data_IF_527861193492
#
_entry.id   IF_527861193492
#
_cell.length_a   1.000
_cell.length_b   1.000
_cell.length_c   1.000
_cell.angle_alpha   90.00
_cell.angle_beta   90.00
_cell.angle_gamma   90.00
#
_symmetry.space_group_name_H-M   'P 1'
#
loop_
_entity.id
_entity.type
_entity.pdbx_description
1 polymer ?
#
# COMPACT_ATOMS: atom_id res chain seq x y z
N UNK A 1 -17.32 31.27 2.13
CA UNK A 1 -18.75 30.15 2.88
C UNK A 1 -18.00 29.10 3.64
N UNK A 2 -18.22 29.63 4.70
CA UNK A 2 -17.90 28.60 5.94
C UNK A 2 -18.23 26.97 5.89
N UNK A 3 -16.89 25.89 5.70
CA UNK A 3 -17.59 24.87 5.87
C UNK A 3 -17.88 24.51 7.34
N UNK A 4 -18.71 24.03 7.22
CA UNK A 4 -19.49 23.19 8.99
C UNK A 4 -18.92 22.01 8.64
N UNK A 5 -17.71 21.78 9.74
CA UNK A 5 -17.25 20.48 10.08
C UNK A 5 -18.19 19.72 10.68
N UNK A 6 -18.69 19.01 9.98
CA UNK A 6 -19.67 18.03 9.74
C UNK A 6 -18.89 16.95 11.79
N UNK A 7 -19.64 17.35 12.93
CA UNK A 7 -19.25 16.64 14.07
C UNK A 7 -19.08 14.79 13.88
N UNK A 8 -17.90 14.48 14.10
CA UNK A 8 -17.43 13.47 13.98
C UNK A 8 -18.15 12.43 14.85
N UNK A 9 -19.32 12.17 14.79
CA UNK A 9 -20.70 11.76 15.80
C UNK A 9 -19.99 10.29 15.88
N UNK A 10 -19.32 9.75 14.62
CA UNK A 10 -18.95 7.74 14.81
C UNK A 10 -17.61 7.86 15.52
N UNK A 11 -16.60 8.91 16.02
CA UNK A 11 -15.80 9.02 16.73
C UNK A 11 -16.43 8.89 18.52
N UNK A 12 -16.94 10.24 18.14
CA UNK A 12 -17.87 10.93 19.42
C UNK A 12 -18.40 9.26 19.92
N UNK A 13 -19.03 8.61 19.36
CA UNK A 13 -19.84 6.83 19.69
C UNK A 13 -18.85 5.99 20.50
N UNK A 14 -17.77 5.67 19.35
CA UNK A 14 -16.68 4.66 19.80
C UNK A 14 -16.08 5.01 20.90
N UNK A 15 -15.80 6.21 21.17
CA UNK A 15 -15.09 7.00 22.38
C UNK A 15 -16.08 6.49 23.63
N UNK A 16 -17.21 6.94 23.86
CA UNK A 16 -17.78 7.07 24.84
C UNK A 16 -18.43 5.63 25.21
N UNK A 17 -18.51 4.45 23.75
CA UNK A 17 -19.10 2.93 24.03
C UNK A 17 -17.62 2.36 24.71
N UNK A 18 -16.33 2.59 24.11
CA UNK A 18 -15.23 2.20 24.79
C UNK A 18 -15.12 3.24 26.08
N UNK A 19 -15.42 4.33 26.62
CA UNK A 19 -15.14 4.86 28.29
C UNK A 19 -16.42 3.48 28.63
N UNK A 20 -17.44 3.53 28.23
CA UNK A 20 -18.53 2.70 29.06
C UNK A 20 -18.13 1.52 29.33
N UNK A 21 -17.62 0.68 28.19
CA UNK A 21 -16.73 -0.68 28.29
C UNK A 21 -15.91 -0.51 29.60
N UNK A 22 -15.00 0.08 29.22
CA UNK A 22 -13.56 -0.10 30.39
C UNK A 22 -14.26 0.60 31.40
N UNK A 23 -14.99 1.19 31.16
CA UNK A 23 -15.91 1.64 33.04
C UNK A 23 -16.45 0.12 33.87
N UNK A 24 -17.32 -0.23 32.63
CA UNK A 24 -17.87 -1.62 33.12
C UNK A 24 -16.89 -3.02 33.15
N UNK A 25 -15.57 -2.79 32.93
CA UNK A 25 -14.73 -4.13 32.96
C UNK A 25 -14.33 -3.84 34.66
N UNK A 26 -14.68 -5.24 34.96
CA UNK A 26 -13.61 -5.41 36.61
C UNK A 26 -12.15 -5.16 36.53
N UNK A 27 -11.89 -4.81 35.47
CA UNK A 27 -10.20 -4.78 35.64
C UNK A 27 -9.98 -3.29 35.91
N UNK A 28 -9.40 -3.33 36.89
CA UNK A 28 -8.93 -2.00 37.77
C UNK A 28 -7.51 -1.55 36.84
N UNK A 29 -7.49 -0.87 35.59
CA UNK A 29 -6.15 -0.14 35.55
C UNK A 29 -5.14 -0.21 36.54
N UNK A 30 -5.60 1.20 37.40
CA UNK A 30 -4.67 1.33 38.85
C UNK A 30 -3.87 -0.25 39.20
N UNK A 31 -4.88 -0.74 39.45
CA UNK A 31 -3.84 -2.14 40.38
C UNK A 31 -3.64 -3.10 39.09
N UNK A 32 -3.76 -3.21 38.28
CA UNK A 32 -3.19 -3.58 37.04
C UNK A 32 -1.97 -3.26 36.76
N UNK A 33 -1.87 -1.57 36.51
CA UNK A 33 -0.31 -0.92 36.75
C UNK A 33 0.68 -1.35 37.95
N UNK A 34 -0.12 -0.89 39.30
CA UNK A 34 0.83 -0.92 40.65
C UNK A 34 1.23 -2.34 40.11
N UNK A 35 0.42 -3.70 40.40
CA UNK A 35 0.99 -5.19 40.55
C UNK A 35 2.10 -5.47 39.46
N UNK A 36 2.04 -4.92 37.79
CA UNK A 36 2.83 -4.61 37.13
C UNK A 36 4.15 -4.31 37.72
N UNK A 37 4.53 -3.52 37.83
CA UNK A 37 5.66 -2.08 38.35
C UNK A 37 5.96 -2.68 39.98
N UNK A 38 5.06 -3.48 41.04
CA UNK A 38 5.62 -3.26 42.23
C UNK A 38 5.94 -4.50 42.77
N UNK A 39 5.67 -5.85 41.97
CA UNK A 39 5.90 -7.25 42.46
C UNK A 39 7.74 -7.65 42.41
N UNK A 40 8.10 -8.52 43.10
CA UNK A 40 9.36 -9.08 43.52
C UNK A 40 10.33 -9.68 41.74
N UNK A 41 8.98 -9.69 40.64
CA UNK A 41 8.94 -10.28 39.39
C UNK A 41 9.17 -8.75 38.36
N UNK A 42 9.46 -7.86 38.66
CA UNK A 42 9.04 -6.62 38.32
C UNK A 42 9.57 -6.52 36.95
N UNK A 43 11.14 -7.07 36.81
CA UNK A 43 11.93 -6.62 35.56
C UNK A 43 11.52 -6.97 34.02
N UNK A 44 11.21 -8.17 34.66
CA UNK A 44 10.60 -9.33 33.18
C UNK A 44 9.35 -8.49 32.51
N UNK A 45 7.95 -8.19 33.43
CA UNK A 45 6.84 -7.34 32.99
C UNK A 45 7.13 -5.99 32.82
N UNK A 46 8.28 -5.29 33.04
CA UNK A 46 9.02 -4.43 33.00
C UNK A 46 9.36 -4.09 31.71
N UNK A 47 9.87 -5.52 31.08
CA UNK A 47 10.74 -5.66 29.68
C UNK A 47 9.89 -5.96 28.24
N UNK A 48 8.59 -6.32 29.51
CA UNK A 48 8.00 -6.98 28.17
C UNK A 48 7.10 -6.05 28.05
N UNK A 49 6.45 -5.11 28.68
CA UNK A 49 5.48 -3.56 28.37
C UNK A 49 6.27 -2.89 27.58
N UNK A 50 7.51 -2.55 27.90
CA UNK A 50 8.67 -2.13 26.56
C UNK A 50 8.72 -2.56 25.78
N UNK A 51 8.71 -3.89 25.30
CA UNK A 51 8.71 -4.96 24.25
C UNK A 51 7.51 -4.45 23.22
N UNK A 52 6.35 -4.41 24.04
CA UNK A 52 4.95 -4.52 23.67
C UNK A 52 4.87 -2.70 23.24
N UNK A 53 5.23 -2.01 23.92
CA UNK A 53 5.40 -0.35 23.70
C UNK A 53 6.24 -0.56 22.31
N UNK A 54 7.66 -0.73 22.33
CA UNK A 54 8.01 -0.86 21.47
C UNK A 54 7.82 -1.16 20.30
N UNK A 55 6.93 -2.42 20.34
CA UNK A 55 6.64 -2.74 18.78
C UNK A 55 4.81 -2.51 18.77
N UNK A 56 4.45 -1.24 19.54
CA UNK A 56 3.61 -0.12 18.72
C UNK A 56 4.19 0.71 17.76
N UNK A 57 4.99 0.74 17.53
CA UNK A 57 5.83 0.71 16.28
C UNK A 57 4.77 1.00 14.74
N UNK A 58 4.00 -0.44 14.88
CA UNK A 58 3.19 -0.46 14.05
C UNK A 58 1.66 0.00 13.58
N UNK A 59 1.63 1.05 14.68
CA UNK A 59 -0.04 1.56 14.97
C UNK A 59 -0.18 2.58 13.76
N UNK A 60 0.70 3.36 13.02
CA UNK A 60 0.83 4.06 11.42
C UNK A 60 0.08 3.59 10.69
N UNK A 61 0.34 1.89 10.65
CA UNK A 61 -0.70 1.26 8.76
C UNK A 61 -2.24 0.62 9.31
N UNK A 62 -1.99 0.42 11.03
CA UNK A 62 -3.53 0.64 11.70
C UNK A 62 -4.13 1.03 11.44
N UNK A 63 -3.67 2.41 11.86
CA UNK A 63 -4.52 3.31 12.37
C UNK A 63 -5.04 3.72 10.78
N UNK A 64 -4.23 4.05 9.53
CA UNK A 64 -4.89 4.27 7.86
C UNK A 64 -6.04 3.27 7.73
N UNK A 65 -5.89 1.64 8.15
CA UNK A 65 -7.42 1.21 7.78
C UNK A 65 -8.18 1.17 9.13
N UNK A 66 -8.20 1.61 10.12
CA UNK A 66 -9.13 1.86 11.16
C UNK A 66 -9.80 3.48 10.87
N UNK A 67 -9.12 4.60 10.57
CA UNK A 67 -9.80 5.76 9.66
C UNK A 67 -10.71 5.43 8.69
N UNK A 68 -10.29 4.86 7.69
CA UNK A 68 -11.22 4.09 6.36
C UNK A 68 -12.35 3.11 6.88
N UNK A 69 -12.07 2.51 7.69
CA UNK A 69 -13.21 0.91 8.29
C UNK A 69 -14.09 2.19 9.36
N UNK A 70 -13.99 2.75 10.29
CA UNK A 70 -14.38 3.06 11.60
C UNK A 70 -14.66 4.41 11.21
N UNK A 71 -13.94 5.16 10.75
CA UNK A 71 -14.34 7.09 11.32
C UNK A 71 -14.47 7.90 9.96
N UNK A 72 -14.07 7.76 8.61
CA UNK A 72 -14.12 8.48 7.90
C UNK A 72 -14.33 7.47 6.24
N UNK A 73 -15.79 8.48 5.84
CA UNK A 73 -15.89 7.88 4.68
C UNK A 73 -15.33 9.34 3.00
N UNK A 74 -14.48 8.83 2.58
CA UNK A 74 -13.79 9.76 1.70
C UNK A 74 -15.35 10.21 1.21
N UNK A 75 -15.88 11.49 1.17
CA UNK A 75 -16.75 11.96 0.08
C UNK A 75 -16.59 11.88 -1.13
N UNK A 76 -16.35 10.76 -1.81
CA UNK A 76 -16.19 10.63 -3.26
C UNK A 76 -17.53 11.04 -4.30
N UNK A 77 -17.23 12.20 -4.53
CA UNK A 77 -18.42 12.57 -5.57
C UNK A 77 -18.47 11.72 -6.76
N UNK A 78 -20.05 11.49 -6.32
CA UNK A 78 -19.98 9.80 -7.27
C UNK A 78 -19.94 10.43 -9.26
N UNK A 79 -19.56 11.42 -9.75
CA UNK A 79 -18.85 11.51 -10.49
C UNK A 79 -17.85 11.07 -10.91
N UNK A 80 -16.85 11.52 -9.85
CA UNK A 80 -15.73 10.87 -9.84
C UNK A 80 -15.17 9.66 -9.93
N UNK A 81 -16.00 8.62 -9.59
CA UNK A 81 -16.33 7.26 -9.98
C UNK A 81 -15.25 6.64 -11.30
N UNK A 82 -15.40 7.40 -12.05
CA UNK A 82 -15.05 6.96 -13.34
C UNK A 82 -13.48 6.97 -13.53
N UNK A 83 -13.13 7.53 -13.23
CA UNK A 83 -11.49 7.85 -12.94
C UNK A 83 -11.07 7.78 -11.99
N UNK A 84 -11.07 6.95 -10.43
CA UNK A 84 -10.39 6.93 -9.37
C UNK A 84 -8.94 6.48 -9.36
N UNK A 85 -9.14 5.50 -10.76
CA UNK A 85 -7.48 5.15 -10.79
C UNK A 85 -6.34 6.17 -11.02
N UNK A 86 -6.58 7.34 -11.40
CA UNK A 86 -5.54 8.19 -12.24
C UNK A 86 -5.37 9.71 -11.06
N UNK A 87 -6.37 9.35 -10.01
CA UNK A 87 -5.82 10.05 -8.77
C UNK A 87 -5.07 9.79 -7.77
N UNK A 88 -3.72 10.92 -7.23
CA UNK A 88 -3.13 10.48 -6.48
C UNK A 88 -3.73 10.75 -4.63
N UNK A 89 -3.26 9.80 -4.07
CA UNK A 89 -3.49 9.67 -2.81
C UNK A 89 -2.37 10.85 -2.19
N UNK A 90 -2.23 11.98 -1.14
CA UNK A 90 -1.42 12.36 -0.36
C UNK A 90 -1.38 12.34 0.71
N UNK A 91 -0.43 11.54 1.55
CA UNK A 91 -0.08 11.41 3.21
C UNK A 91 0.99 12.73 3.47
N UNK A 92 0.68 13.12 4.47
CA UNK A 92 1.71 13.92 5.28
C UNK A 92 2.04 13.30 6.42
N UNK A 93 3.20 12.90 6.86
CA UNK A 93 3.45 12.02 8.02
C UNK A 93 4.98 12.90 8.16
N UNK A 94 5.44 12.69 9.55
CA UNK A 94 6.63 13.17 10.59
C UNK A 94 7.65 11.26 10.78
N UNK A 95 8.50 11.17 10.51
CA UNK A 95 9.52 9.91 10.67
C UNK A 95 9.94 10.46 12.44
N UNK A 96 9.36 9.42 13.10
CA UNK A 96 10.01 9.24 14.55
C UNK A 96 11.78 9.27 14.52
N UNK A 97 11.92 9.43 15.87
CA UNK A 97 13.22 9.28 16.27
C UNK A 97 14.23 8.28 16.20
N UNK A 98 13.12 6.82 16.12
CA UNK A 98 13.21 5.18 15.92
C UNK A 98 13.50 4.76 14.62
N UNK A 99 12.95 5.77 13.66
CA UNK A 99 13.28 5.50 12.32
C UNK A 99 14.58 5.89 11.66
N UNK A 100 15.11 6.79 12.64
CA UNK A 100 16.60 6.86 11.80
C UNK A 100 17.93 5.73 11.84
N UNK A 101 18.16 5.81 11.19
CA UNK A 101 19.18 4.85 10.90
C UNK A 101 21.14 5.45 12.04
N UNK A 102 21.55 4.76 11.60
CA UNK A 102 22.94 5.46 12.64
C UNK A 102 23.55 6.72 12.14
N UNK A 103 23.53 6.64 10.44
CA UNK A 103 23.87 8.23 10.37
C UNK A 103 23.36 9.07 10.68
N UNK A 104 21.71 9.16 11.13
CA UNK A 104 20.65 9.91 11.39
C UNK A 104 20.24 10.28 10.08
N UNK A 105 19.81 9.61 9.55
CA UNK A 105 18.93 9.83 8.14
C UNK A 105 17.78 9.02 8.05
N UNK A 106 17.08 9.29 7.63
CA UNK A 106 15.40 8.13 7.19
C UNK A 106 15.90 7.09 7.15
N UNK A 107 15.89 5.77 7.55
CA UNK A 107 15.98 4.48 7.51
C UNK A 107 15.56 3.76 6.04
N UNK A 108 16.07 3.38 5.24
CA UNK A 108 15.54 2.80 3.99
C UNK A 108 14.28 1.76 4.31
N UNK A 109 14.39 1.23 5.30
CA UNK A 109 13.97 0.02 5.64
C UNK A 109 12.45 0.62 5.80
N UNK A 110 11.97 2.00 6.43
CA UNK A 110 11.07 2.89 7.28
C UNK A 110 10.10 3.40 5.91
N UNK A 111 10.74 3.15 4.74
CA UNK A 111 10.21 3.86 3.15
C UNK A 111 8.86 3.30 3.02
N UNK A 112 8.98 1.49 3.11
CA UNK A 112 8.14 0.30 3.51
C UNK A 112 7.20 0.83 3.92
N UNK A 113 6.96 1.50 5.63
CA UNK A 113 6.32 2.00 6.42
C UNK A 113 5.43 2.53 5.78
N UNK A 114 5.60 3.90 5.16
CA UNK A 114 4.87 5.00 4.67
C UNK A 114 4.43 4.20 3.40
N UNK A 115 4.62 3.48 2.45
CA UNK A 115 4.24 2.96 1.35
C UNK A 115 2.97 1.75 1.71
N UNK A 116 3.25 1.32 2.71
CA UNK A 116 1.86 0.60 3.56
C UNK A 116 0.93 1.38 3.77
N UNK A 117 1.04 2.42 4.30
CA UNK A 117 0.01 3.52 4.81
C UNK A 117 -0.43 3.90 3.66
N UNK A 118 0.44 4.92 2.50
CA UNK A 118 -0.20 4.91 1.13
C UNK A 118 -1.47 4.03 0.78
N UNK A 119 -0.69 2.87 0.22
CA UNK A 119 -1.28 2.20 -0.11
C UNK A 119 -2.60 1.33 0.73
N UNK A 120 -2.45 1.59 1.50
CA UNK A 120 -3.87 1.10 2.89
C UNK A 120 -4.58 2.01 2.33
N UNK A 121 -4.57 3.39 2.25
CA UNK A 121 -5.87 4.44 1.81
C UNK A 121 -5.82 4.54 0.69
N UNK A 122 -5.24 4.18 -0.62
CA UNK A 122 -5.78 4.01 -1.81
C UNK A 122 -6.29 2.57 -1.79
N UNK A 123 -5.85 1.72 -1.48
CA UNK A 123 -6.33 0.21 -1.65
C UNK A 123 -8.46 0.44 -0.63
N UNK A 124 -8.23 0.93 0.43
CA UNK A 124 -9.58 1.33 1.27
C UNK A 124 -10.30 2.15 0.74
N UNK A 125 -9.70 3.08 -0.36
CA UNK A 125 -10.66 4.12 -1.49
C UNK A 125 -11.27 3.21 -2.50
N UNK A 126 -10.05 2.71 -2.80
CA UNK A 126 -11.09 1.46 -4.05
C UNK A 126 -11.74 1.01 -3.64
N UNK A 127 -12.04 0.19 -2.88
CA UNK A 127 -12.87 -0.95 -2.17
C UNK A 127 -13.66 -0.44 -1.77
N UNK A 128 -13.86 0.17 -1.64
CA UNK A 128 -15.32 1.43 -0.60
C UNK A 128 -16.55 0.75 -1.68
N UNK A 129 -16.37 1.63 -2.88
CA UNK A 129 -17.41 1.82 -3.64
C UNK A 129 -17.72 0.19 -3.93
N UNK A 130 -17.14 -0.76 -4.05
CA UNK A 130 -17.55 -2.24 -4.43
C UNK A 130 -18.08 -2.92 -3.24
N UNK A 131 -17.58 -2.86 -2.17
CA UNK A 131 -18.00 -3.44 -0.68
C UNK A 131 -19.96 -2.99 -0.82
N UNK A 132 -19.78 -1.53 -0.82
CA UNK A 132 -21.21 -1.11 -0.63
C UNK A 132 -22.62 -1.66 -1.29
N UNK A 133 -21.98 -1.86 -2.65
CA UNK A 133 -22.48 -2.38 -3.78
C UNK A 133 -22.68 -4.37 -3.84
N UNK A 134 -21.85 -4.82 -3.72
CA UNK A 134 -21.70 -6.16 -3.53
C UNK A 134 -22.07 -7.30 -2.62
N UNK A 135 -21.84 -7.02 -1.20
CA UNK A 135 -22.02 -7.54 -0.04
C UNK A 135 -20.41 -8.75 -0.14
N UNK A 136 -19.69 -8.70 -1.64
CA UNK A 136 -18.73 -9.46 -2.08
C UNK A 136 -17.54 -8.80 -1.19
N UNK A 137 -16.99 -9.76 0.11
CA UNK A 137 -15.56 -8.99 0.74
C UNK A 137 -14.79 -9.64 -0.54
N UNK A 138 -14.13 -8.65 -1.64
CA UNK A 138 -12.60 -9.14 -1.91
C UNK A 138 -11.48 -9.67 -0.84
N UNK A 139 -11.71 -10.97 -0.57
CA UNK A 139 -11.51 -11.20 0.36
C UNK A 139 -9.61 -10.76 0.70
N UNK A 140 -8.82 -10.82 0.08
CA UNK A 140 -7.40 -10.57 -0.20
C UNK A 140 -6.85 -10.07 -1.49
N UNK A 141 -6.25 -8.81 -0.96
CA UNK A 141 -5.05 -8.30 -2.14
C UNK A 141 -4.08 -8.10 -1.43
N UNK A 142 -3.21 -9.23 -1.82
CA UNK A 142 -2.02 -9.72 -1.35
C UNK A 142 -0.96 -8.71 -2.06
N UNK A 143 0.06 -8.46 -0.93
CA UNK A 143 1.30 -7.81 -2.03
C UNK A 143 2.03 -8.69 -2.59
N UNK A 144 2.72 -8.62 -3.99
CA UNK A 144 3.36 -9.86 -4.63
C UNK A 144 4.88 -9.52 -4.82
N UNK A 145 5.27 -7.81 -4.77
CA UNK A 145 6.67 -8.04 -4.73
C UNK A 145 6.81 -5.78 -4.95
N UNK A 146 7.66 -5.36 -4.30
CA UNK A 146 7.64 -3.77 -4.53
C UNK A 146 9.26 -3.19 -4.73
N UNK A 147 9.09 -2.89 -5.96
CA UNK A 147 10.97 -1.93 -6.14
C UNK A 147 11.03 -0.31 -5.81
N UNK A 148 11.80 -0.06 -5.10
CA UNK A 148 12.26 1.07 -4.76
C UNK A 148 13.48 1.55 -5.57
N UNK A 149 13.16 2.71 -5.28
CA UNK A 149 14.25 3.80 -6.22
C UNK A 149 14.56 5.10 -5.14
N UNK A 150 15.55 5.12 -4.48
CA UNK A 150 16.00 6.16 -3.46
C UNK A 150 16.72 7.26 -4.26
N UNK A 151 16.59 8.55 -3.88
CA UNK A 151 17.47 9.78 -4.91
C UNK A 151 17.36 10.59 -3.83
N UNK A 152 17.31 10.81 -2.73
CA UNK A 152 17.71 11.45 -1.94
C UNK A 152 17.65 11.32 -0.59
N UNK A 153 18.31 11.62 0.29
CA UNK A 153 18.47 11.02 1.82
C UNK A 153 17.17 11.84 2.67
N UNK A 154 16.68 11.80 3.77
CA UNK A 154 16.20 12.79 4.59
C UNK A 154 16.66 12.97 5.71
N UNK A 155 17.31 14.01 5.98
CA UNK A 155 17.73 14.10 7.72
C UNK A 155 16.72 14.57 8.60
N UNK A 156 17.47 15.22 9.53
CA UNK A 156 16.72 15.84 11.04
C UNK A 156 16.67 17.64 10.44
N UNK A 157 17.23 18.17 9.22
CA UNK A 157 17.51 19.31 9.36
C UNK A 157 16.40 19.32 7.79
N UNK A 158 15.75 18.87 7.18
CA UNK A 158 14.93 19.73 6.24
C UNK A 158 14.31 20.72 6.34
N UNK A 159 15.30 21.30 5.61
CA UNK A 159 14.46 23.24 5.30
C UNK A 159 13.13 22.65 4.39
N UNK A 160 12.73 23.92 4.42
CA UNK A 160 11.35 23.83 3.50
C UNK A 160 11.81 23.44 2.20
N UNK A 161 11.20 22.24 2.03
CA UNK A 161 11.19 21.29 0.64
C UNK A 161 10.66 21.69 -0.43
N UNK A 162 10.95 21.64 -1.23
CA UNK A 162 10.37 22.09 -2.56
C UNK A 162 9.34 20.78 -2.83
N UNK A 163 8.17 21.72 -3.28
CA UNK A 163 7.00 20.59 -3.04
C UNK A 163 7.27 19.27 -4.48
N UNK A 164 8.15 19.98 -5.48
CA UNK A 164 8.51 19.37 -6.81
C UNK A 164 9.87 18.08 -6.36
N UNK A 165 10.63 18.12 -5.07
CA UNK A 165 11.66 17.64 -4.91
C UNK A 165 11.02 16.55 -4.28
N UNK A 166 11.50 15.14 -4.77
CA UNK A 166 11.00 13.78 -4.67
C UNK A 166 12.59 12.93 -4.22
N UNK A 167 12.35 12.64 -3.21
CA UNK A 167 13.43 11.41 -2.37
C UNK A 167 13.10 10.12 -2.36
N UNK A 168 12.12 9.29 -2.79
CA UNK A 168 12.09 7.96 -3.27
C UNK A 168 10.94 7.55 -3.88
N UNK A 169 11.02 6.80 -4.88
CA UNK A 169 9.92 6.42 -5.90
C UNK A 169 9.74 4.96 -5.18
N UNK A 170 8.42 4.40 -5.02
CA UNK A 170 8.13 2.76 -5.40
C UNK A 170 7.18 2.52 -6.36
N UNK A 171 7.42 1.30 -6.65
CA UNK A 171 6.09 0.07 -7.56
C UNK A 171 6.20 -0.82 -6.47
N UNK A 172 4.41 -1.19 -6.36
CA UNK A 172 3.76 -2.33 -5.71
C UNK A 172 2.79 -3.18 -6.47
N UNK A 173 3.43 -4.02 -6.22
CA UNK A 173 2.90 -5.44 -7.61
C UNK A 173 1.44 -5.68 -6.62
N UNK A 174 0.41 -5.53 -7.08
CA UNK A 174 -0.59 -6.68 -6.32
C UNK A 174 -1.53 -7.68 -7.08
N UNK A 175 -1.55 -8.63 -5.99
CA UNK A 175 -2.13 -9.83 -6.29
C UNK A 175 -3.50 -9.77 -5.78
N UNK A 176 -5.12 -10.09 -6.60
CA UNK A 176 -6.11 -10.04 -6.34
C UNK A 176 -6.92 -11.52 -6.28
N UNK A 177 -7.39 -11.92 -4.63
CA UNK A 177 -7.70 -13.43 -4.22
C UNK A 177 -9.59 -13.40 -4.29
N UNK A 178 -10.09 -13.81 -4.74
CA UNK A 178 -11.38 -14.68 -3.94
C UNK A 178 -11.24 -15.38 -3.96
N UNK A 179 -11.31 -15.99 -2.64
CA UNK A 179 -11.19 -17.08 -1.24
C UNK A 179 -9.53 -17.73 -2.00
N UNK A 180 -9.38 -18.63 -2.56
CA UNK A 180 -7.87 -19.91 -2.83
C UNK A 180 -7.70 -19.25 -4.13
N UNK A 181 -8.61 -18.50 -5.09
CA UNK A 181 -8.27 -18.42 -6.42
C UNK A 181 -8.03 -17.21 -6.88
N UNK A 182 -7.05 -17.21 -7.59
CA UNK A 182 -5.96 -15.69 -8.13
C UNK A 182 -6.96 -15.11 -8.75
N UNK A 183 -7.27 -14.10 -9.43
CA UNK A 183 -8.23 -13.58 -10.22
C UNK A 183 -6.96 -12.55 -11.05
N UNK A 184 -7.70 -12.57 -12.48
CA UNK A 184 -7.12 -11.84 -13.51
C UNK A 184 -7.39 -10.54 -13.23
N UNK A 185 -6.58 -9.09 -13.22
CA UNK A 185 -7.08 -7.94 -13.25
C UNK A 185 -8.33 -7.57 -13.41
N UNK A 186 -8.30 -7.93 -14.66
CA UNK A 186 -9.92 -7.65 -15.49
C UNK A 186 -11.00 -7.90 -14.98
N UNK A 187 -11.16 -9.45 -14.49
CA UNK A 187 -12.28 -9.65 -13.41
C UNK A 187 -12.84 -8.61 -12.70
N UNK A 188 -11.46 -8.58 -12.08
CA UNK A 188 -11.79 -7.58 -11.04
C UNK A 188 -12.31 -6.31 -10.92
N UNK A 189 -11.74 -5.80 -12.38
CA UNK A 189 -12.02 -4.36 -12.60
C UNK A 189 -13.38 -4.19 -12.90
N UNK A 190 -13.44 -5.53 -13.76
CA UNK A 190 -14.99 -5.41 -14.60
C UNK A 190 -15.96 -5.15 -13.12
N UNK A 191 -16.26 -6.08 -12.19
CA UNK A 191 -16.72 -6.12 -11.14
C UNK A 191 -16.64 -4.41 -10.51
N UNK A 192 -15.69 -4.12 -10.48
CA UNK A 192 -15.93 -2.28 -9.63
C UNK A 192 -16.85 -1.49 -10.17
N UNK A 193 -17.01 -2.10 -11.73
CA UNK A 193 -17.90 -1.10 -12.39
C UNK A 193 -17.01 0.40 -11.96
N UNK A 194 -16.01 0.60 -11.80
CA UNK A 194 -14.77 2.07 -11.80
C UNK A 194 -14.83 1.93 -13.51
N UNK A 195 -14.43 1.70 -14.29
CA UNK A 195 -14.31 1.76 -15.86
C UNK A 195 -15.47 2.18 -16.85
N UNK A 196 -15.34 2.54 -17.92
CA UNK A 196 -16.00 2.20 -18.66
C UNK A 196 -15.96 0.88 -19.21
N UNK A 197 -17.48 0.68 -19.99
CA UNK A 197 -17.17 -0.93 -20.57
C UNK A 197 -16.50 -0.78 -21.91
N UNK A 198 -15.39 -1.75 -21.40
CA UNK A 198 -14.65 -1.91 -22.37
C UNK A 198 -14.82 -2.63 -24.01
N UNK A 199 -14.40 -1.16 -25.18
CA UNK A 199 -14.99 -2.09 -26.19
C UNK A 199 -13.83 -3.50 -26.14
N UNK A 200 -14.37 -4.61 -26.65
CA UNK A 200 -14.27 -6.04 -26.90
C UNK A 200 -14.62 -6.44 -25.39
N UNK A 201 -15.15 -7.42 -25.22
CA UNK A 201 -15.92 -8.14 -24.05
C UNK A 201 -14.75 -8.48 -22.76
N UNK A 202 -15.03 -7.91 -21.87
CA UNK A 202 -14.08 -8.63 -20.79
C UNK A 202 -13.45 -9.73 -20.73
N UNK A 203 -12.90 -9.97 -20.67
CA UNK A 203 -12.32 -11.72 -19.94
C UNK A 203 -13.05 -11.95 -18.72
N UNK A 204 -13.73 -13.24 -19.35
CA UNK A 204 -14.32 -14.17 -18.02
C UNK A 204 -14.20 -15.27 -17.54
N UNK A 205 -14.18 -15.69 -16.43
CA UNK A 205 -13.72 -16.90 -15.59
C UNK A 205 -15.03 -18.07 -15.84
N UNK A 206 -15.64 -18.19 -16.99
CA UNK A 206 -16.73 -19.11 -17.38
C UNK A 206 -16.09 -20.47 -17.47
N UNK A 207 -14.80 -20.32 -17.81
CA UNK A 207 -13.98 -21.67 -18.76
C UNK A 207 -13.99 -22.79 -17.30
N UNK A 208 -13.98 -24.33 -17.69
CA UNK A 208 -14.02 -24.92 -16.88
C UNK A 208 -12.52 -25.43 -16.06
N UNK A 209 -11.72 -24.56 -16.94
CA UNK A 209 -10.11 -24.94 -15.90
C UNK A 209 -9.69 -23.27 -14.71
N UNK A 210 -10.28 -22.68 -14.82
CA UNK A 210 -10.60 -21.61 -13.92
C UNK A 210 -9.30 -20.79 -14.64
N UNK A 211 -8.64 -20.89 -16.04
CA UNK A 211 -7.99 -20.07 -16.83
C UNK A 211 -8.54 -19.16 -17.83
N UNK A 212 -8.25 -18.10 -17.29
CA UNK A 212 -8.36 -16.57 -18.20
C UNK A 212 -7.82 -17.02 -19.40
N UNK A 213 -8.02 -17.19 -20.62
CA UNK A 213 -7.22 -17.19 -21.99
C UNK A 213 -7.63 -15.75 -22.10
N UNK A 214 -6.24 -14.58 -22.10
CA UNK A 214 -6.29 -13.91 -22.91
C UNK A 214 -6.05 -13.34 -24.13
N UNK A 215 -7.56 -12.74 -24.96
CA UNK A 215 -7.16 -12.45 -26.03
C UNK A 215 -5.62 -11.78 -26.70
N UNK A 216 -4.90 -13.05 -27.03
CA UNK A 216 -3.53 -11.92 -27.22
C UNK A 216 -3.35 -12.16 -28.54
N UNK A 217 -3.52 -10.83 -28.75
CA UNK A 217 -3.25 -10.09 -30.32
C UNK A 217 -1.58 -11.43 -30.59
N UNK A 218 -1.62 -11.80 -31.34
CA UNK A 218 -0.42 -12.49 -31.84
C UNK A 218 0.51 -11.34 -32.22
N UNK A 219 1.93 -11.41 -31.79
CA UNK A 219 2.93 -10.98 -32.16
C UNK A 219 4.21 -11.82 -32.10
N UNK A 220 3.64 -12.71 -33.35
CA UNK A 220 4.80 -13.48 -33.63
C UNK A 220 6.14 -13.29 -33.46
N UNK A 221 6.81 -13.71 -32.32
CA UNK A 221 8.11 -14.08 -32.00
C UNK A 221 8.44 -15.10 -32.72
N UNK A 222 9.35 -15.18 -33.74
CA UNK A 222 9.91 -16.08 -34.57
C UNK A 222 10.40 -17.84 -33.66
N UNK A 223 10.13 -18.80 -34.16
CA UNK A 223 10.37 -20.14 -33.78
C UNK A 223 12.10 -19.89 -34.21
N UNK A 224 12.54 -20.55 -32.92
CA UNK A 224 14.10 -20.36 -32.90
C UNK A 224 14.39 -22.19 -32.78
N UNK A 225 15.01 -23.30 -33.75
CA UNK A 225 14.95 -24.48 -33.80
C UNK A 225 16.07 -24.90 -32.77
N UNK A 226 16.06 -25.66 -31.89
CA UNK A 226 16.80 -26.51 -30.51
C UNK A 226 18.07 -26.53 -30.86
N UNK A 227 19.41 -26.35 -31.13
CA UNK A 227 20.64 -26.63 -31.28
C UNK A 227 20.87 -27.11 -29.79
N UNK A 228 21.10 -28.54 -29.57
CA UNK A 228 21.98 -29.08 -28.81
C UNK A 228 22.85 -28.80 -28.38
N UNK A 229 23.02 -27.82 -26.89
CA UNK A 229 24.61 -27.87 -26.18
C UNK A 229 24.79 -28.63 -25.19
N UNK A 230 25.47 -29.55 -25.42
CA UNK A 230 26.52 -30.50 -24.46
C UNK A 230 28.11 -30.24 -24.24
N UNK A 231 27.99 -28.71 -24.17
CA UNK A 231 29.45 -28.24 -23.51
C UNK A 231 29.10 -27.47 -22.50
N UNK A 232 29.40 -27.59 -21.29
CA UNK A 232 29.32 -26.46 -20.30
C UNK A 232 30.55 -25.73 -20.15
N UNK A 233 31.47 -25.49 -21.59
CA UNK A 233 32.25 -23.82 -21.79
C UNK A 233 31.44 -22.69 -22.13
N UNK A 234 32.09 -21.60 -21.58
CA UNK A 234 31.32 -20.40 -22.11
C UNK A 234 31.92 -19.51 -22.90
N UNK A 235 31.35 -19.84 -23.89
CA UNK A 235 31.80 -18.99 -25.25
C UNK A 235 30.97 -17.18 -25.15
N UNK A 236 31.90 -16.38 -25.74
CA UNK A 236 32.04 -15.04 -26.03
C UNK A 236 29.99 -15.15 -26.71
N UNK A 237 29.93 -15.90 -28.34
CA UNK A 237 28.91 -15.41 -28.30
C UNK A 237 27.37 -15.99 -27.57
N UNK A 238 27.45 -17.02 -26.88
CA UNK A 238 26.93 -17.24 -25.68
C UNK A 238 26.53 -16.01 -24.39
N UNK A 239 28.00 -15.48 -23.80
CA UNK A 239 27.39 -14.23 -23.18
C UNK A 239 27.14 -12.48 -23.80
N UNK A 240 27.13 -12.39 -24.76
CA UNK A 240 26.35 -11.66 -25.89
C UNK A 240 24.77 -12.08 -26.19
N UNK A 241 24.57 -13.10 -26.14
CA UNK A 241 23.18 -13.63 -25.70
C UNK A 241 22.34 -13.59 -24.84
N UNK A 242 23.28 -13.95 -23.77
CA UNK A 242 22.70 -13.46 -22.37
C UNK A 242 22.55 -11.71 -22.07
N UNK A 243 23.82 -11.19 -22.22
CA UNK A 243 23.51 -10.03 -22.16
C UNK A 243 22.34 -9.39 -23.10
N UNK A 244 21.97 -9.67 -23.57
CA UNK A 244 20.99 -9.36 -24.84
C UNK A 244 19.83 -9.42 -24.24
N UNK A 245 19.26 -10.78 -23.78
CA UNK A 245 18.74 -11.25 -23.08
C UNK A 245 18.48 -9.99 -21.51
N UNK A 246 19.03 -9.53 -21.22
CA UNK A 246 19.46 -9.38 -19.34
C UNK A 246 19.01 -7.65 -19.80
N UNK A 247 19.46 -7.20 -20.97
CA UNK A 247 19.68 -6.04 -21.36
C UNK A 247 17.86 -5.61 -21.86
N UNK A 248 16.73 -6.50 -21.84
CA UNK A 248 15.47 -6.25 -22.44
C UNK A 248 14.74 -5.56 -20.71
N UNK A 249 15.39 -6.48 -19.75
CA UNK A 249 14.86 -6.41 -18.78
C UNK A 249 15.17 -5.23 -17.80
N UNK A 250 16.52 -4.67 -18.06
CA UNK A 250 17.52 -3.90 -17.50
C UNK A 250 16.61 -2.26 -18.25
N UNK A 251 16.66 -2.14 -19.45
CA UNK A 251 15.99 -1.16 -20.22
C UNK A 251 14.40 -0.83 -18.96
N UNK A 252 13.69 -2.06 -19.13
CA UNK A 252 12.71 -1.99 -18.36
C UNK A 252 12.73 -1.21 -17.25
N UNK A 253 13.42 -1.34 -16.18
CA UNK A 253 13.67 -1.32 -14.91
C UNK A 253 14.46 -0.33 -15.14
N UNK A 254 15.06 0.41 -15.88
CA UNK A 254 15.87 1.85 -16.17
C UNK A 254 14.54 2.74 -16.47
N UNK A 255 13.73 2.67 -17.16
CA UNK A 255 12.51 3.70 -17.98
C UNK A 255 12.05 3.88 -16.13
N UNK A 256 12.36 3.10 -15.01
CA UNK A 256 11.45 3.17 -14.20
C UNK A 256 11.58 4.75 -13.26
N UNK A 257 12.86 4.79 -13.66
CA UNK A 257 12.86 7.01 -13.07
C UNK A 257 12.56 7.55 -14.32
N UNK A 258 11.72 7.31 -14.97
CA UNK A 258 11.06 8.23 -15.56
C UNK A 258 9.32 8.47 -14.82
N UNK A 259 9.69 7.95 -13.86
CA UNK A 259 8.12 7.94 -12.94
C UNK A 259 8.43 9.04 -11.74
N UNK A 260 9.42 9.83 -12.17
CA UNK A 260 9.92 11.03 -11.47
C UNK A 260 9.23 12.18 -12.08
N UNK A 261 9.08 12.28 -13.31
CA UNK A 261 8.58 13.48 -14.30
C UNK A 261 6.44 13.34 -13.76
N UNK A 262 6.07 12.43 -13.99
CA UNK A 262 4.44 11.95 -13.96
C UNK A 262 4.47 12.88 -12.10
N UNK A 263 5.19 12.87 -11.71
CA UNK A 263 4.33 13.51 -10.73
C UNK A 263 3.98 14.98 -10.47
N UNK A 264 3.34 15.65 -10.41
CA UNK A 264 2.25 16.97 -10.53
C UNK A 264 2.25 17.44 -9.52
N UNK A 265 2.87 17.18 -8.07
CA UNK A 265 2.77 17.42 -6.84
C UNK A 265 1.60 17.87 -6.40
N UNK A 266 0.85 18.97 -5.72
CA UNK A 266 -0.13 19.30 -5.16
C UNK A 266 -0.82 19.85 -5.98
N UNK A 267 -0.83 20.26 -7.17
CA UNK A 267 -1.52 20.93 -8.42
C UNK A 267 -3.09 19.96 -8.85
N UNK A 268 -2.57 18.70 -9.11
CA UNK A 268 -3.54 17.83 -9.75
C UNK A 268 -4.96 17.52 -8.39
N UNK A 269 -6.12 17.38 -8.52
CA UNK A 269 -6.84 17.13 -7.65
C UNK A 269 -6.51 15.92 -6.57
N UNK A 270 -6.51 15.56 -5.35
CA UNK A 270 -6.06 14.37 -4.93
C UNK A 270 -7.58 13.42 -4.44
N UNK A 271 -7.64 11.96 -4.43
CA UNK A 271 -8.57 11.30 -4.28
C UNK A 271 -8.51 11.95 -2.61
N UNK A 272 -7.78 11.70 -1.76
CA UNK A 272 -7.54 12.17 -0.56
C UNK A 272 -6.31 12.80 -0.51
N UNK A 273 -6.62 13.96 1.29
CA UNK A 273 -5.35 14.17 1.33
C UNK A 273 -5.74 13.52 2.78
N UNK A 274 -4.58 13.00 3.65
CA UNK A 274 -4.67 11.90 4.94
C UNK A 274 -3.46 12.71 5.70
N UNK A 275 -3.82 12.72 7.08
CA UNK A 275 -2.41 13.33 7.81
C UNK A 275 -2.33 12.61 8.75
N UNK A 276 -1.24 11.50 9.29
CA UNK A 276 -0.68 10.81 10.24
C UNK A 276 -1.19 11.44 11.83
N UNK A 277 -1.08 10.38 12.44
CA UNK A 277 -1.44 11.21 13.69
C UNK A 277 -0.84 11.74 14.78
N UNK A 278 0.89 11.03 14.42
CA UNK A 278 1.90 12.04 14.98
C UNK A 278 2.72 13.17 14.67
N UNK A 279 1.43 14.03 13.91
CA UNK A 279 1.51 15.80 14.12
C UNK A 279 0.82 16.31 14.31
#
# INVERSE_FOLDING_TARGET
MASATRLPLKSITFTTAFIINAGVSKVSFRNLAISTFTRPESYSRIIAVLLVLANIKNHRVFNAILKHCLFSLPNILPLIVLFIFFFSVITSSHFPLTEYDYNFYKSNSTYFSDLDVICSHLLCAFLQPYNKKNKLVLDHIILGGVIYSFKREIGIKSKDVDERAIFAIAISKYIIKLSRLTIHPEVSLNASGLLPPRPGRWATMSGPSGESTPETLEEAEGTVTPESETSDEWDWTRIERENKRGLKFATHFAALDGLNQEFTGSQQPALGRYRDFMT
#
